data_IF_237669454288
#
_entry.id   IF_237669454288
#
_cell.length_a   1.000
_cell.length_b   1.000
_cell.length_c   1.000
_cell.angle_alpha   90.00
_cell.angle_beta   90.00
_cell.angle_gamma   90.00
#
_symmetry.space_group_name_H-M   'P 1'
#
loop_
_entity.id
_entity.type
_entity.pdbx_description
1 polymer ?
#
# COMPACT_ATOMS: atom_id res chain seq x y z
N UNK A 1 -12.19 34.48 -8.75
CA UNK A 1 -12.33 33.23 -7.62
C UNK A 1 -11.60 33.02 -6.06
N UNK A 2 -11.82 33.34 -5.46
CA UNK A 2 -10.57 33.42 -4.23
C UNK A 2 -11.46 32.52 -2.85
N UNK A 3 -10.69 31.68 -2.66
CA UNK A 3 -10.80 30.85 -1.63
C UNK A 3 -11.62 30.77 -0.57
N UNK A 4 -13.15 30.38 -0.86
CA UNK A 4 -13.98 29.83 -0.07
C UNK A 4 -13.93 28.36 0.35
N UNK A 5 -12.46 27.65 0.04
CA UNK A 5 -12.40 26.44 -0.45
C UNK A 5 -11.84 25.92 0.88
N UNK A 6 -10.56 26.75 1.61
CA UNK A 6 -9.76 26.76 2.88
C UNK A 6 -10.56 26.58 4.42
N UNK A 7 -11.44 27.82 4.50
CA UNK A 7 -12.55 27.86 5.05
C UNK A 7 -13.17 26.60 5.60
N UNK A 8 -14.08 26.11 4.69
CA UNK A 8 -14.97 25.52 4.25
C UNK A 8 -13.91 23.48 5.03
N UNK A 9 -12.87 23.51 4.75
CA UNK A 9 -11.97 22.45 4.66
C UNK A 9 -11.76 22.38 6.84
N UNK A 10 -11.23 23.44 6.84
CA UNK A 10 -10.99 24.17 8.81
C UNK A 10 -11.97 23.85 9.12
N UNK A 11 -13.44 23.99 8.80
CA UNK A 11 -14.62 23.80 9.08
C UNK A 11 -14.87 22.39 9.05
N UNK A 12 -14.50 21.39 8.27
CA UNK A 12 -14.79 20.13 8.17
C UNK A 12 -13.81 19.64 9.38
N UNK A 13 -12.55 19.62 9.03
CA UNK A 13 -11.50 19.27 9.97
C UNK A 13 -12.09 19.41 11.60
N UNK A 14 -12.20 20.74 12.19
CA UNK A 14 -13.35 20.72 13.30
C UNK A 14 -14.18 19.43 13.51
N UNK A 15 -15.09 19.49 12.83
CA UNK A 15 -16.47 18.57 13.13
C UNK A 15 -15.69 17.45 13.10
N UNK A 16 -14.78 17.02 12.76
CA UNK A 16 -14.29 15.55 12.22
C UNK A 16 -13.71 15.38 13.75
N UNK A 17 -12.81 16.36 14.47
CA UNK A 17 -12.27 16.23 15.75
C UNK A 17 -13.05 16.04 16.92
N UNK A 18 -14.37 17.43 16.69
CA UNK A 18 -15.16 17.40 17.65
C UNK A 18 -16.21 15.40 17.78
N UNK A 19 -16.67 15.03 16.69
CA UNK A 19 -17.43 13.80 16.39
C UNK A 19 -16.88 12.60 16.24
N UNK A 20 -15.25 12.76 15.93
CA UNK A 20 -14.73 11.54 15.98
C UNK A 20 -13.66 11.25 16.94
N UNK A 21 -12.98 12.66 17.35
CA UNK A 21 -11.56 12.36 18.37
C UNK A 21 -10.76 11.63 17.83
N UNK A 22 -10.57 11.15 18.20
CA UNK A 22 -8.96 10.12 18.45
C UNK A 22 -9.38 8.90 17.31
N UNK A 23 -10.40 8.48 17.29
CA UNK A 23 -11.49 7.65 16.37
C UNK A 23 -11.02 6.12 16.81
N UNK A 24 -10.10 6.41 18.08
CA UNK A 24 -9.65 4.69 18.24
C UNK A 24 -10.46 4.07 19.50
N UNK A 25 -11.92 5.02 19.97
CA UNK A 25 -12.79 4.24 21.32
C UNK A 25 -14.19 3.73 20.40
N UNK A 26 -14.49 3.95 19.09
CA UNK A 26 -15.68 3.26 18.59
C UNK A 26 -15.28 2.44 17.33
N UNK A 27 -15.73 1.59 16.96
CA UNK A 27 -15.10 0.35 15.98
C UNK A 27 -15.88 1.33 14.76
N UNK A 28 -16.86 2.22 14.71
CA UNK A 28 -17.22 2.90 13.32
C UNK A 28 -16.58 4.04 12.46
N UNK A 29 -15.04 4.55 13.97
CA UNK A 29 -14.63 5.42 13.97
C UNK A 29 -13.26 4.70 13.20
N UNK A 30 -13.20 3.51 13.25
CA UNK A 30 -11.66 3.02 12.95
C UNK A 30 -11.67 2.94 11.41
N UNK A 31 -10.18 2.92 11.20
CA UNK A 31 -10.14 2.85 9.56
C UNK A 31 -10.15 1.37 9.21
N UNK A 32 -11.17 1.13 8.58
CA UNK A 32 -11.55 -0.14 7.81
C UNK A 32 -9.94 -0.76 7.16
N UNK A 33 -10.06 -2.05 7.66
CA UNK A 33 -8.83 -3.43 7.50
C UNK A 33 -9.50 -3.41 6.03
N UNK A 34 -8.28 -3.62 4.70
CA UNK A 34 -8.91 -3.47 3.31
C UNK A 34 -7.91 -5.02 3.07
N UNK A 35 -7.92 -5.61 1.85
CA UNK A 35 -6.32 -6.31 1.57
C UNK A 35 -5.00 -5.82 1.64
N UNK A 36 -5.47 -4.20 1.06
CA UNK A 36 -3.89 -3.50 0.78
C UNK A 36 -3.65 -2.56 1.83
N UNK A 37 -4.08 -3.04 2.89
CA UNK A 37 -4.50 -2.46 4.19
C UNK A 37 -2.37 -2.54 5.07
N UNK A 38 -1.69 -1.36 5.04
CA UNK A 38 -0.01 -1.53 5.57
C UNK A 38 -0.01 -0.98 7.03
N UNK A 39 -0.53 0.41 6.80
CA UNK A 39 -0.04 1.35 7.72
C UNK A 39 -0.31 0.52 9.14
N UNK A 40 0.48 1.39 10.10
CA UNK A 40 0.38 1.18 11.37
C UNK A 40 -0.58 2.17 12.14
N UNK A 41 -1.05 1.62 13.03
CA UNK A 41 -2.16 2.95 14.10
C UNK A 41 -1.41 4.40 14.09
N UNK A 42 -0.11 4.00 14.21
CA UNK A 42 1.01 5.31 14.46
C UNK A 42 0.86 6.28 13.13
N UNK A 43 0.66 5.14 11.84
CA UNK A 43 1.27 6.50 10.89
C UNK A 43 -0.19 6.47 10.24
N UNK A 44 -1.28 5.65 10.12
CA UNK A 44 -2.64 6.31 9.96
C UNK A 44 -3.11 7.35 11.46
N UNK A 45 -2.16 7.82 12.22
CA UNK A 45 -2.53 8.56 12.85
C UNK A 45 -4.43 8.86 13.00
N UNK A 46 -4.61 9.99 13.61
CA UNK A 46 -6.18 10.18 13.72
C UNK A 46 -6.55 10.19 12.47
N UNK A 47 -8.66 10.37 12.74
CA UNK A 47 -9.12 10.38 11.57
C UNK A 47 -8.81 12.08 10.72
N UNK A 48 -8.93 13.04 11.51
CA UNK A 48 -8.93 14.22 11.37
C UNK A 48 -7.48 14.46 10.07
N UNK A 49 -6.14 13.89 10.96
CA UNK A 49 -4.65 13.94 10.31
C UNK A 49 -4.75 13.20 9.35
N UNK A 50 -5.25 12.14 9.17
CA UNK A 50 -5.50 11.35 7.58
C UNK A 50 -6.23 12.04 6.95
N UNK A 51 -7.60 12.72 7.05
CA UNK A 51 -7.79 13.26 6.18
C UNK A 51 -7.72 14.54 5.77
N UNK A 52 -6.95 15.53 6.83
CA UNK A 52 -5.78 16.33 6.10
C UNK A 52 -4.93 15.75 5.21
N UNK A 53 -3.80 14.96 5.28
CA UNK A 53 -2.92 14.27 4.72
C UNK A 53 -3.60 13.94 3.40
N UNK A 54 -4.98 13.54 2.80
CA UNK A 54 -5.20 12.69 2.05
C UNK A 54 -5.88 14.05 1.08
N UNK A 55 -6.34 15.14 1.43
CA UNK A 55 -6.92 15.98 0.90
C UNK A 55 -6.13 17.12 0.53
N UNK A 56 -4.96 17.40 0.88
CA UNK A 56 -4.11 18.27 0.77
C UNK A 56 -2.77 17.27 -0.09
N UNK A 57 -2.54 15.81 -0.02
CA UNK A 57 -1.86 15.25 -1.32
C UNK A 57 -2.30 15.08 -2.62
N UNK A 58 -4.17 15.53 -2.48
CA UNK A 58 -5.05 14.90 -4.29
C UNK A 58 -4.81 16.82 -4.49
N UNK A 59 -4.73 17.79 -3.73
CA UNK A 59 -4.86 18.69 -4.04
C UNK A 59 -3.43 19.29 -5.02
N UNK A 60 -2.42 19.04 -4.07
CA UNK A 60 -1.09 18.97 -4.60
C UNK A 60 -0.55 18.55 -5.94
N UNK A 61 -1.48 17.84 -6.32
CA UNK A 61 -1.19 17.36 -7.95
C UNK A 61 -1.73 18.13 -8.78
N UNK A 62 -2.01 19.63 -8.43
CA UNK A 62 -2.01 20.58 -9.49
C UNK A 62 -0.99 21.36 -8.89
N UNK A 63 -0.55 21.55 -10.12
CA UNK A 63 0.91 22.63 -9.75
C UNK A 63 0.58 24.08 -9.90
N UNK A 64 -0.35 24.17 -10.17
CA UNK A 64 -1.16 26.15 -10.33
C UNK A 64 -1.44 26.39 -9.15
N UNK A 65 -1.55 25.67 -7.75
CA UNK A 65 -2.26 25.60 -6.92
C UNK A 65 -1.30 25.34 -5.27
N UNK A 66 -0.14 24.84 -5.84
CA UNK A 66 1.10 24.34 -5.03
C UNK A 66 0.73 25.46 -3.95
N UNK A 67 1.35 26.71 -3.92
CA UNK A 67 1.45 27.68 -2.78
C UNK A 67 0.24 27.94 -2.20
N UNK A 68 -0.74 27.93 -2.18
CA UNK A 68 -2.18 27.90 -1.89
C UNK A 68 -2.29 26.66 -0.85
N UNK A 69 -2.04 25.26 -1.42
CA UNK A 69 -2.43 24.20 -0.87
C UNK A 69 -1.58 24.37 0.00
N UNK A 70 0.67 24.34 0.27
CA UNK A 70 1.63 24.92 0.99
C UNK A 70 1.23 25.44 2.38
N UNK A 71 0.12 26.96 2.19
CA UNK A 71 -0.33 27.58 3.36
C UNK A 71 -1.49 26.80 3.85
N UNK A 72 -2.57 26.20 3.33
CA UNK A 72 -3.63 25.38 3.44
C UNK A 72 -3.20 24.41 4.99
N UNK A 73 -2.41 23.73 4.48
CA UNK A 73 -1.58 22.51 4.38
C UNK A 73 -1.19 22.96 6.36
N UNK A 74 -0.31 24.06 6.30
CA UNK A 74 0.67 24.44 6.89
C UNK A 74 -0.94 24.41 8.63
N UNK A 75 -1.65 25.49 8.12
CA UNK A 75 -2.92 25.91 8.99
C UNK A 75 -3.66 24.83 9.42
N UNK A 76 -3.70 23.86 8.92
CA UNK A 76 -4.80 22.54 8.73
C UNK A 76 -3.85 21.62 9.68
N UNK A 77 -2.36 21.45 9.35
CA UNK A 77 -1.47 20.42 10.01
C UNK A 77 -1.69 20.94 12.18
N UNK A 78 -1.59 22.69 11.78
CA UNK A 78 -1.20 23.77 12.97
C UNK A 78 -2.45 23.46 13.94
N UNK A 79 -3.90 22.90 13.32
CA UNK A 79 -5.52 23.09 14.14
C UNK A 79 -5.57 21.29 14.64
N UNK A 80 -4.73 20.65 13.90
CA UNK A 80 -4.47 18.86 14.95
C UNK A 80 -3.29 19.04 15.40
N UNK A 81 -2.96 19.88 15.51
CA UNK A 81 -1.73 19.58 16.79
C UNK A 81 -0.09 18.96 16.04
N UNK A 82 -0.43 19.11 14.61
CA UNK A 82 0.79 18.37 14.11
C UNK A 82 1.88 18.89 13.62
N UNK A 83 3.12 18.83 13.53
CA UNK A 83 4.48 19.36 13.14
C UNK A 83 4.26 19.40 11.44
N UNK A 84 4.54 20.63 11.02
CA UNK A 84 4.39 20.61 9.06
C UNK A 84 5.62 19.34 8.72
N UNK A 85 6.61 19.18 9.23
CA UNK A 85 7.85 18.19 8.75
C UNK A 85 7.94 17.50 9.72
N UNK A 86 7.17 16.64 10.28
CA UNK A 86 7.15 15.99 10.97
C UNK A 86 6.61 14.74 10.49
N UNK A 87 7.32 13.23 10.68
CA UNK A 87 6.90 12.31 9.57
C UNK A 87 5.27 11.50 10.08
N UNK A 88 4.70 12.06 10.78
CA UNK A 88 3.68 11.93 10.89
C UNK A 88 2.77 12.92 10.13
N UNK A 89 3.14 13.65 9.53
CA UNK A 89 2.62 15.00 8.23
C UNK A 89 2.47 14.21 6.40
N UNK A 90 3.40 13.01 6.81
CA UNK A 90 3.86 13.03 5.61
C UNK A 90 2.43 12.13 5.16
N UNK A 91 2.03 12.41 3.54
CA UNK A 91 1.24 11.45 3.23
C UNK A 91 1.91 9.82 2.65
N UNK A 92 0.80 9.10 3.25
CA UNK A 92 0.97 7.57 2.57
C UNK A 92 -0.21 6.91 2.46
N UNK A 93 0.08 6.24 1.33
CA UNK A 93 -0.69 5.50 0.70
C UNK A 93 -1.73 4.74 1.52
N UNK A 94 -3.44 4.38 1.68
CA UNK A 94 -3.97 4.17 3.06
C UNK A 94 -4.11 2.63 2.08
N UNK A 95 -3.74 2.46 1.02
CA UNK A 95 -4.20 0.98 0.23
C UNK A 95 -3.61 0.72 -0.74
N UNK A 96 -2.43 0.14 -0.29
CA UNK A 96 -1.51 -0.73 -1.58
C UNK A 96 -2.58 -1.30 -2.57
N UNK A 97 -2.30 -1.28 -3.89
CA UNK A 97 -2.74 -1.80 -4.86
C UNK A 97 -2.17 -2.93 -5.28
N UNK A 98 -2.81 -4.29 -5.45
CA UNK A 98 -1.87 -5.71 -6.23
C UNK A 98 -3.16 -6.08 -7.21
N UNK A 99 -2.64 -5.94 -8.23
CA UNK A 99 -2.95 -5.98 -9.99
C UNK A 99 -2.49 -7.56 -10.33
N UNK A 100 -3.72 -8.66 -10.43
CA UNK A 100 -3.38 -9.98 -11.13
C UNK A 100 -3.82 -9.29 -12.77
N UNK A 101 -2.39 -9.05 -13.32
CA UNK A 101 -2.30 -9.23 -14.91
C UNK A 101 -2.79 -10.10 -15.34
N UNK A 102 -3.72 -9.49 -16.64
CA UNK A 102 -4.31 -10.58 -17.52
C UNK A 102 -4.82 -11.96 -17.05
N UNK A 103 -5.48 -11.33 -16.21
CA UNK A 103 -6.74 -12.67 -16.34
C UNK A 103 -7.87 -13.18 -16.77
N UNK A 104 -7.79 -14.67 -17.44
CA UNK A 104 -8.53 -14.84 -18.50
C UNK A 104 -9.46 -15.42 -17.66
N UNK A 105 -10.98 -15.09 -17.97
CA UNK A 105 -12.16 -15.58 -17.70
C UNK A 105 -12.35 -16.99 -18.53
N UNK A 106 -12.70 -18.28 -17.53
CA UNK A 106 -12.97 -19.71 -18.50
C UNK A 106 -14.14 -19.48 -19.38
N UNK A 107 -14.75 -19.06 -19.02
CA UNK A 107 -16.57 -18.80 -20.36
C UNK A 107 -16.33 -17.81 -21.10
N UNK A 108 -16.22 -16.46 -21.06
CA UNK A 108 -16.12 -16.01 -22.09
C UNK A 108 -14.74 -15.50 -22.94
N UNK A 109 -13.72 -15.59 -22.24
CA UNK A 109 -12.17 -15.50 -22.97
C UNK A 109 -11.53 -14.16 -22.95
N UNK A 110 -12.63 -13.28 -22.24
CA UNK A 110 -12.44 -12.09 -21.49
C UNK A 110 -11.03 -12.16 -20.73
N UNK A 111 -10.06 -10.70 -21.19
CA UNK A 111 -9.42 -10.99 -20.81
C UNK A 111 -8.59 -9.86 -19.66
N UNK A 112 -8.71 -9.10 -18.67
CA UNK A 112 -8.55 -8.48 -17.93
C UNK A 112 -7.65 -8.55 -16.40
N UNK A 113 -7.36 -6.85 -16.14
CA UNK A 113 -6.68 -7.03 -15.09
C UNK A 113 -7.25 -6.75 -13.74
N UNK A 114 -7.18 -7.89 -12.43
CA UNK A 114 -7.94 -7.58 -11.37
C UNK A 114 -6.80 -7.16 -9.94
N UNK A 115 -7.47 -5.88 -9.81
CA UNK A 115 -6.86 -5.29 -8.17
C UNK A 115 -8.16 -5.97 -7.02
N UNK A 116 -7.04 -6.71 -6.82
CA UNK A 116 -7.67 -7.54 -5.33
C UNK A 116 -7.50 -6.74 -4.28
N UNK A 117 -7.17 -5.40 -4.29
CA UNK A 117 -7.08 -4.72 -2.93
C UNK A 117 -8.14 -3.59 -3.22
N UNK A 118 -8.47 -3.09 -4.57
CA UNK A 118 -9.51 -1.99 -5.02
C UNK A 118 -10.70 -1.94 -5.55
N UNK A 119 -10.62 -3.45 -6.05
CA UNK A 119 -11.70 -3.58 -6.94
C UNK A 119 -12.84 -3.59 -6.20
N UNK A 120 -13.88 -3.08 -6.28
CA UNK A 120 -15.36 -2.64 -5.17
C UNK A 120 -15.61 -4.29 -5.32
N UNK A 121 -15.90 -4.53 -6.50
CA UNK A 121 -16.64 -6.15 -6.63
C UNK A 121 -16.05 -6.89 -5.78
N UNK A 122 -14.48 -7.00 -5.59
CA UNK A 122 -13.36 -7.95 -4.99
C UNK A 122 -13.48 -7.97 -4.00
N UNK A 123 -13.57 -6.60 -3.55
CA UNK A 123 -13.95 -6.26 -1.57
C UNK A 123 -15.35 -7.07 -1.10
N UNK A 124 -15.98 -6.70 -1.87
CA UNK A 124 -17.51 -7.16 -1.97
C UNK A 124 -17.93 -8.93 -1.85
N UNK A 125 -16.54 -9.42 -1.90
CA UNK A 125 -16.14 -10.52 -1.92
C UNK A 125 -16.94 -11.46 -3.56
N UNK A 126 -17.31 -10.89 -4.31
CA UNK A 126 -18.01 -11.08 -5.66
C UNK A 126 -16.92 -10.72 -6.69
N UNK A 127 -16.48 -12.01 -6.65
CA UNK A 127 -15.50 -12.66 -7.44
C UNK A 127 -15.86 -12.91 -9.48
N UNK A 128 -16.63 -12.00 -9.89
CA UNK A 128 -17.12 -12.12 -11.14
C UNK A 128 -16.23 -11.19 -12.11
N UNK A 129 -16.83 -12.52 -13.64
CA UNK A 129 -16.31 -11.72 -14.97
C UNK A 129 -16.79 -10.49 -15.13
N UNK A 130 -15.75 -8.84 -15.41
CA UNK A 130 -16.00 -7.88 -15.43
C UNK A 130 -16.18 -7.67 -17.19
N UNK A 131 -16.58 -8.49 -17.92
CA UNK A 131 -17.28 -8.43 -18.85
C UNK A 131 -19.39 -8.17 -18.71
N UNK A 132 -19.34 -7.05 -19.15
CA UNK A 132 -21.37 -7.41 -18.69
C UNK A 132 -21.68 -8.00 -19.43
N UNK A 133 -21.21 -8.67 -20.14
CA UNK A 133 -22.59 -9.76 -20.91
C UNK A 133 -22.58 -11.36 -20.24
N UNK A 134 -21.00 -11.58 -19.38
CA UNK A 134 -20.66 -12.80 -19.11
C UNK A 134 -21.37 -12.38 -17.43
N UNK A 135 -20.67 -11.76 -16.34
CA UNK A 135 -21.05 -12.15 -15.16
C UNK A 135 -20.76 -13.34 -14.36
N UNK A 136 -19.65 -14.53 -15.09
CA UNK A 136 -19.57 -15.42 -14.60
C UNK A 136 -18.45 -15.65 -13.81
N UNK A 137 -19.23 -16.00 -12.54
CA UNK A 137 -17.85 -16.42 -11.06
C UNK A 137 -16.70 -16.31 -11.75
N UNK A 138 -15.19 -16.04 -11.18
CA UNK A 138 -13.74 -17.03 -11.39
C UNK A 138 -14.14 -17.48 -10.37
N UNK A 139 -12.87 -18.68 -10.72
CA UNK A 139 -12.71 -20.08 -9.75
C UNK A 139 -11.80 -19.09 -8.73
N UNK A 140 -11.91 -19.13 -7.79
CA UNK A 140 -11.22 -18.57 -6.36
C UNK A 140 -10.22 -19.14 -6.11
N UNK A 141 -9.90 -20.58 -6.35
CA UNK A 141 -8.51 -21.50 -6.59
C UNK A 141 -7.57 -20.98 -7.59
N UNK A 142 -8.20 -20.80 -8.27
CA UNK A 142 -6.98 -20.27 -9.66
C UNK A 142 -6.53 -19.11 -9.29
N UNK A 143 -7.44 -18.15 -8.33
CA UNK A 143 -7.11 -16.90 -8.42
C UNK A 143 -5.84 -17.21 -6.82
N UNK A 144 -6.48 -18.23 -6.06
CA UNK A 144 -5.52 -18.57 -4.98
C UNK A 144 -4.15 -18.61 -5.68
N UNK A 145 -4.02 -19.85 -6.54
CA UNK A 145 -2.65 -20.13 -7.67
C UNK A 145 -2.09 -18.89 -7.83
N UNK A 146 -2.75 -18.09 -8.79
CA UNK A 146 -1.93 -17.33 -9.05
C UNK A 146 -1.20 -15.72 -8.13
N UNK A 147 -2.14 -16.02 -6.99
CA UNK A 147 -1.29 -15.00 -6.32
C UNK A 147 -0.09 -15.99 -5.59
N UNK A 148 0.16 -17.58 -5.83
CA UNK A 148 1.03 -18.22 -4.68
C UNK A 148 2.32 -17.94 -5.82
N UNK A 149 1.40 -18.07 -7.60
CA UNK A 149 2.87 -18.01 -8.42
C UNK A 149 3.74 -16.76 -8.17
N UNK A 150 3.07 -15.66 -7.57
CA UNK A 150 3.38 -14.31 -8.05
C UNK A 150 4.09 -14.25 -6.14
N UNK A 151 4.07 -15.01 -4.76
CA UNK A 151 4.57 -14.81 -4.14
C UNK A 151 6.03 -15.41 -4.40
N UNK A 152 5.40 -16.19 -5.11
CA UNK A 152 7.35 -17.09 -5.96
C UNK A 152 8.03 -16.71 -6.33
N UNK A 153 7.70 -16.44 -7.25
CA UNK A 153 8.43 -15.22 -8.25
C UNK A 153 8.79 -14.09 -7.32
N UNK A 154 8.11 -13.33 -6.96
CA UNK A 154 9.42 -12.35 -5.35
C UNK A 154 10.42 -12.99 -4.59
N UNK A 155 10.06 -14.46 -3.99
CA UNK A 155 10.83 -14.94 -3.71
C UNK A 155 12.48 -14.94 -4.58
N UNK A 156 11.97 -15.90 -5.18
CA UNK A 156 12.72 -16.14 -6.56
C UNK A 156 13.69 -14.79 -7.20
N UNK A 157 12.96 -13.76 -6.85
CA UNK A 157 13.75 -12.46 -7.67
C UNK A 157 14.40 -11.89 -6.03
N UNK A 158 14.24 -12.10 -4.97
CA UNK A 158 14.96 -11.56 -3.82
C UNK A 158 16.32 -12.04 -3.51
N UNK A 159 16.29 -13.92 -3.70
CA UNK A 159 17.03 -14.43 -3.67
C UNK A 159 18.45 -14.35 -4.85
N UNK A 160 17.63 -14.10 -5.83
CA UNK A 160 18.51 -14.14 -7.02
C UNK A 160 18.92 -12.77 -7.86
N UNK A 161 18.69 -11.77 -6.82
CA UNK A 161 18.97 -9.93 -6.92
C UNK A 161 20.76 -10.04 -7.17
N UNK A 162 20.41 -8.94 -7.53
CA UNK A 162 22.47 -8.27 -8.11
C UNK A 162 22.37 -7.73 -6.43
N UNK A 163 23.55 -7.43 -6.30
CA UNK A 163 24.44 -6.36 -5.48
C UNK A 163 24.43 -5.17 -6.17
N UNK A 164 24.49 -4.35 -5.44
CA UNK A 164 24.91 -3.08 -5.89
C UNK A 164 26.30 -2.68 -4.40
N UNK A 165 27.20 -1.44 -5.32
CA UNK A 165 28.24 -0.97 -4.31
C UNK A 165 27.37 -0.21 -3.87
N UNK A 166 27.28 0.67 -2.32
CA UNK A 166 26.96 1.92 -1.75
C UNK A 166 27.65 3.26 -2.15
N UNK A 167 28.66 2.76 -2.72
CA UNK A 167 29.95 4.02 -2.98
C UNK A 167 29.80 4.26 -4.60
N UNK A 168 29.76 3.34 -5.73
CA UNK A 168 30.31 3.61 -6.76
C UNK A 168 28.69 3.03 -7.37
N UNK A 169 27.91 2.71 -7.28
CA UNK A 169 26.61 2.35 -7.26
C UNK A 169 26.69 1.34 -8.66
N UNK A 170 27.81 0.50 -8.78
CA UNK A 170 27.94 -0.34 -9.78
C UNK A 170 27.58 -1.39 -9.37
N UNK A 171 26.58 -2.35 -10.16
CA UNK A 171 26.55 -3.80 -9.76
C UNK A 171 27.59 -4.68 -9.89
N UNK A 172 27.66 -5.72 -8.33
CA UNK A 172 28.35 -6.55 -8.50
C UNK A 172 29.16 -7.32 -9.16
N UNK A 173 30.59 -7.52 -9.53
CA UNK A 173 30.34 -8.05 -10.69
C UNK A 173 31.56 -9.21 -10.29
N UNK A 174 31.59 -10.09 -9.28
CA UNK A 174 31.96 -10.91 -8.46
C UNK A 174 30.84 -11.48 -7.54
N UNK A 175 31.27 -13.27 -7.02
CA UNK A 175 29.95 -13.88 -6.14
C UNK A 175 30.95 -13.91 -5.06
N UNK A 176 32.25 -13.88 -4.96
CA UNK A 176 32.83 -14.50 -3.59
C UNK A 176 33.36 -13.18 -2.79
N UNK A 177 32.94 -11.84 -3.26
CA UNK A 177 33.76 -10.99 -2.28
C UNK A 177 32.45 -10.06 -1.29
N UNK A 178 32.26 -9.42 -0.09
CA UNK A 178 31.83 -8.46 0.46
C UNK A 178 31.72 -6.64 -0.13
N UNK A 179 32.41 -6.56 -0.83
CA UNK A 179 33.26 -5.70 -1.38
C UNK A 179 33.27 -5.57 -2.88
N UNK A 180 33.06 -4.08 -3.38
CA UNK A 180 33.37 -4.01 -4.76
C UNK A 180 34.69 -3.67 -4.78
N UNK A 181 35.27 -3.72 -6.25
CA UNK A 181 36.86 -3.73 -6.49
C UNK A 181 37.05 -1.51 -6.19
N UNK A 182 36.34 -1.03 -5.59
CA UNK A 182 36.34 0.18 -5.45
C UNK A 182 36.64 0.51 -3.64
N UNK A 183 36.64 -0.84 -3.14
CA UNK A 183 36.70 -0.72 -1.74
C UNK A 183 34.70 -0.54 -0.93
N UNK A 184 34.24 -0.19 -1.79
CA UNK A 184 32.79 0.03 -0.99
C UNK A 184 32.03 -1.32 -1.05
N UNK A 185 31.21 -1.81 0.27
CA UNK A 185 30.38 -2.85 1.07
C UNK A 185 28.94 -3.03 -0.55
N UNK A 186 29.08 -4.21 -0.61
CA UNK A 186 27.94 -4.80 -1.68
C UNK A 186 26.63 -4.09 -0.77
N UNK A 187 25.61 -4.08 -1.25
CA UNK A 187 24.28 -4.06 -0.98
C UNK A 187 23.10 -4.78 -1.61
N UNK A 188 21.64 -5.50 -1.11
CA UNK A 188 21.09 -5.96 -2.02
C UNK A 188 20.21 -4.79 -2.77
N UNK A 189 19.84 -5.24 -4.37
CA UNK A 189 19.22 -3.37 -4.45
C UNK A 189 17.80 -3.26 -4.59
N UNK A 190 17.18 -4.98 -3.69
CA UNK A 190 15.68 -4.86 -3.00
C UNK A 190 15.99 -5.30 -1.59
N UNK A 191 16.21 -3.86 -0.62
CA UNK A 191 16.21 -3.91 0.38
C UNK A 191 15.74 -5.18 1.21
N UNK A 192 15.42 -5.97 2.31
CA UNK A 192 15.09 -7.17 3.23
C UNK A 192 13.88 -6.08 3.55
N UNK A 193 13.64 -5.03 4.20
CA UNK A 193 12.03 -4.96 4.47
C UNK A 193 11.08 -4.60 3.72
N UNK A 194 11.90 -4.19 2.49
CA UNK A 194 10.96 -4.02 1.33
C UNK A 194 10.04 -5.13 0.65
N UNK A 195 11.13 -6.07 0.56
CA UNK A 195 10.54 -7.37 1.18
C UNK A 195 9.55 -8.06 1.66
N UNK A 196 10.21 -7.94 2.74
CA UNK A 196 9.08 -8.02 4.10
C UNK A 196 7.58 -7.87 3.88
N UNK A 197 7.54 -6.41 3.56
CA UNK A 197 6.49 -5.50 3.71
C UNK A 197 5.74 -5.89 2.28
N UNK A 198 6.18 -6.26 1.38
CA UNK A 198 5.20 -6.98 -0.14
C UNK A 198 4.86 -8.30 0.45
N UNK A 199 5.41 -9.07 1.32
CA UNK A 199 4.73 -10.46 1.69
C UNK A 199 4.28 -10.18 2.89
N UNK A 200 3.98 -9.29 3.95
CA UNK A 200 2.54 -8.48 4.53
C UNK A 200 1.47 -8.25 4.02
N UNK A 201 1.88 -7.79 2.80
CA UNK A 201 0.46 -7.39 1.95
C UNK A 201 -0.19 -8.63 1.21
N UNK A 202 0.36 -10.00 1.17
CA UNK A 202 -0.07 -11.14 0.15
C UNK A 202 -0.61 -11.52 1.43
N UNK A 203 0.18 -11.42 2.57
CA UNK A 203 -0.66 -12.15 4.23
C UNK A 203 -2.03 -11.11 4.09
N UNK A 204 -2.51 -10.06 4.03
CA UNK A 204 -3.21 -9.09 4.45
C UNK A 204 -4.47 -9.49 3.41
N UNK A 205 -3.59 -9.92 1.98
CA UNK A 205 -4.73 -10.47 1.08
C UNK A 205 -5.45 -11.24 1.46
N UNK A 206 -4.19 -12.72 1.91
CA UNK A 206 -5.01 -13.94 2.04
C UNK A 206 -5.79 -13.94 3.30
N UNK A 207 -5.77 -13.24 4.01
CA UNK A 207 -6.39 -12.78 5.91
C UNK A 207 -7.51 -12.61 5.27
N UNK A 208 -7.75 -11.32 4.21
CA UNK A 208 -8.97 -10.72 3.89
C UNK A 208 -10.14 -11.49 3.09
N UNK A 209 -9.52 -12.20 2.02
CA UNK A 209 -10.30 -12.96 1.06
C UNK A 209 -10.21 -14.77 1.63
N UNK A 210 -9.57 -14.93 2.79
CA UNK A 210 -9.99 -16.41 3.47
C UNK A 210 -9.03 -17.41 1.93
N UNK A 211 -8.10 -16.75 1.56
CA UNK A 211 -7.02 -17.62 0.89
C UNK A 211 -6.11 -18.77 2.19
N UNK A 212 -6.18 -19.95 2.45
CA UNK A 212 -5.84 -20.79 3.31
C UNK A 212 -4.08 -20.72 3.03
N UNK A 213 -3.95 -21.69 2.20
CA UNK A 213 -2.80 -22.43 1.54
C UNK A 213 -1.66 -20.91 1.12
N UNK A 214 -2.41 -19.66 0.65
CA UNK A 214 -1.76 -18.32 0.49
C UNK A 214 -1.43 -17.85 1.83
N UNK A 215 -1.99 -17.65 2.94
CA UNK A 215 -1.91 -17.44 4.53
C UNK A 215 -0.75 -18.17 5.17
N UNK A 216 -1.00 -19.58 4.99
CA UNK A 216 -0.08 -20.21 5.67
C UNK A 216 1.24 -20.10 4.94
N UNK A 217 1.30 -20.52 3.92
CA UNK A 217 2.99 -19.91 3.00
C UNK A 217 3.45 -18.76 3.42
N UNK A 218 2.92 -17.94 2.94
CA UNK A 218 3.13 -16.52 3.14
C UNK A 218 3.36 -16.19 4.87
N UNK A 219 2.47 -16.63 5.65
CA UNK A 219 3.08 -16.89 7.16
C UNK A 219 4.31 -17.53 7.37
N UNK A 220 4.66 -18.61 6.88
CA UNK A 220 5.47 -19.51 7.15
C UNK A 220 6.79 -18.69 6.35
N UNK A 221 6.84 -18.13 5.46
CA UNK A 221 8.17 -17.11 4.93
C UNK A 221 8.70 -16.11 5.61
N UNK A 222 7.24 -15.51 6.15
CA UNK A 222 7.64 -13.87 7.12
C UNK A 222 8.09 -14.81 9.09
N UNK A 223 8.00 -15.64 8.68
CA UNK A 223 8.75 -16.57 10.26
C UNK A 223 10.01 -16.49 10.01
N UNK A 224 10.49 -17.39 8.82
CA UNK A 224 11.97 -17.65 8.43
C UNK A 224 12.88 -16.55 8.66
N UNK A 225 12.18 -15.99 7.71
CA UNK A 225 13.11 -14.33 7.54
C UNK A 225 12.66 -13.21 9.00
N UNK A 226 12.50 -13.54 10.17
CA UNK A 226 12.50 -13.06 11.57
C UNK A 226 13.58 -13.82 12.43
N UNK A 227 14.20 -15.21 11.68
CA UNK A 227 14.81 -15.72 12.66
C UNK A 227 16.28 -15.53 12.45
N UNK A 228 16.89 -14.61 11.49
CA UNK A 228 18.04 -14.18 11.53
C UNK A 228 18.51 -12.47 11.58
#
# INVERSE_FOLDING_TARGET
MRSSFSPRLMSHVRTIEQQVGSGREEPRHMFPQRAGSHLSAEQLGTPALAFVRSVCAIMSLDERVEDEVALMRKNLLRMVHCKEFSDAAVFREPCLSFVLRNFICTYCNDCCDLDVCRDADIQAKRWVCRSPACGMPYDRDVVEQRLMEEVQRAGAAFQLQDLRCRKCAQTASGHMGDRCACGGLLENTNAPPKHISKLQVFHNIAEHHSFELLRETVAWLLREGASE
#
